data_IF_194145561696
#
_entry.id   IF_194145561696
#
_cell.length_a   1.000
_cell.length_b   1.000
_cell.length_c   1.000
_cell.angle_alpha   90.00
_cell.angle_beta   90.00
_cell.angle_gamma   90.00
#
_symmetry.space_group_name_H-M   'P 1'
#
loop_
_entity.id
_entity.type
_entity.pdbx_description
1 polymer ?
#
# COMPACT_ATOMS: atom_id res chain seq x y z
N UNK A 1 23.22 -77.82 74.26
CA UNK A 1 21.99 -78.77 74.12
C UNK A 1 20.75 -77.81 73.97
N UNK A 2 19.37 -78.07 73.55
CA UNK A 2 18.49 -77.54 72.75
C UNK A 2 17.32 -77.35 73.67
N UNK A 3 16.94 -76.09 73.72
CA UNK A 3 15.25 -76.31 73.95
C UNK A 3 14.18 -75.30 72.95
N UNK A 4 13.55 -75.80 72.20
CA UNK A 4 12.71 -75.51 71.23
C UNK A 4 11.55 -74.52 71.86
N UNK A 5 11.47 -73.21 71.33
CA UNK A 5 9.99 -72.91 71.56
C UNK A 5 8.79 -72.18 70.35
N UNK A 6 8.37 -72.44 69.85
CA UNK A 6 7.24 -72.30 69.35
C UNK A 6 6.92 -71.31 68.48
N UNK A 7 7.13 -71.23 66.98
CA UNK A 7 6.76 -70.45 65.60
C UNK A 7 4.80 -70.22 66.10
N UNK A 8 4.72 -69.70 66.51
CA UNK A 8 3.00 -68.67 66.76
C UNK A 8 3.15 -68.41 65.28
N UNK A 9 2.66 -68.91 64.40
CA UNK A 9 1.86 -68.74 63.13
C UNK A 9 1.20 -67.86 62.89
N UNK A 10 1.79 -66.50 62.88
CA UNK A 10 0.70 -64.75 63.25
C UNK A 10 -0.26 -65.71 61.89
N UNK A 11 -1.29 -65.59 61.82
CA UNK A 11 -2.31 -65.54 60.93
C UNK A 11 -2.75 -63.93 60.70
N UNK A 12 -1.81 -63.55 60.10
CA UNK A 12 -2.77 -62.17 59.71
C UNK A 12 -4.30 -62.60 58.69
N UNK A 13 -4.92 -62.54 59.09
CA UNK A 13 -6.50 -62.04 58.50
C UNK A 13 -6.29 -61.10 57.76
N UNK A 14 -5.98 -61.97 56.37
CA UNK A 14 -5.76 -60.80 55.09
C UNK A 14 -7.51 -60.87 54.28
N UNK A 15 -8.04 -59.72 55.48
CA UNK A 15 -9.20 -59.05 54.76
C UNK A 15 -8.99 -58.91 53.59
N UNK A 16 -9.48 -59.47 52.43
CA UNK A 16 -9.05 -58.63 51.47
C UNK A 16 -9.33 -57.34 50.61
N UNK A 17 -8.46 -56.59 51.39
CA UNK A 17 -8.00 -55.07 50.47
C UNK A 17 -7.31 -55.37 50.28
N UNK A 18 -7.97 -55.51 48.72
CA UNK A 18 -7.53 -55.07 47.27
C UNK A 18 -7.34 -53.16 47.20
N UNK A 19 -6.02 -53.53 47.39
CA UNK A 19 -5.40 -51.97 47.21
C UNK A 19 -4.52 -51.98 45.74
N UNK A 20 -4.78 -51.19 45.17
CA UNK A 20 -4.15 -50.81 43.97
C UNK A 20 -2.22 -50.35 44.48
N UNK A 21 -1.55 -51.39 44.26
CA UNK A 21 -0.06 -51.14 44.15
C UNK A 21 0.20 -50.31 43.24
N UNK A 22 0.31 -49.13 42.86
CA UNK A 22 0.97 -48.08 41.58
C UNK A 22 1.78 -46.96 42.40
N UNK A 23 2.66 -47.12 41.84
CA UNK A 23 3.82 -46.47 41.85
C UNK A 23 4.15 -45.23 41.82
N UNK A 24 3.33 -43.92 42.01
CA UNK A 24 2.88 -42.78 41.51
C UNK A 24 4.41 -42.35 40.24
N UNK A 25 4.47 -42.04 39.56
CA UNK A 25 5.36 -41.71 38.80
C UNK A 25 4.65 -39.99 38.19
N UNK A 26 5.49 -38.65 38.46
CA UNK A 26 5.08 -37.56 37.77
C UNK A 26 6.61 -37.78 36.69
N UNK A 27 5.47 -37.55 35.28
CA UNK A 27 6.76 -36.90 34.09
C UNK A 27 6.08 -36.10 33.54
N UNK A 28 7.14 -35.00 32.50
CA UNK A 28 6.53 -33.67 32.16
C UNK A 28 7.44 -34.20 30.55
N UNK A 29 6.68 -34.91 29.41
CA UNK A 29 6.93 -35.19 28.28
C UNK A 29 6.97 -33.83 27.70
N UNK A 30 7.71 -33.46 27.19
CA UNK A 30 7.44 -32.19 26.20
C UNK A 30 7.00 -33.21 24.82
N UNK A 31 6.20 -32.53 24.11
CA UNK A 31 5.82 -32.90 22.91
C UNK A 31 6.75 -33.05 21.67
N UNK A 32 6.91 -33.85 20.85
CA UNK A 32 7.29 -33.63 20.17
C UNK A 32 7.49 -32.07 19.10
N UNK A 33 8.70 -32.29 18.47
CA UNK A 33 9.02 -30.96 17.60
C UNK A 33 7.83 -30.74 16.09
N UNK A 34 7.08 -30.28 16.37
CA UNK A 34 6.74 -30.49 15.20
C UNK A 34 7.20 -30.18 14.08
N UNK A 35 6.47 -30.88 12.77
CA UNK A 35 7.21 -30.34 11.54
C UNK A 35 7.13 -28.64 11.27
N UNK A 36 8.32 -28.65 10.70
CA UNK A 36 8.80 -26.92 10.58
C UNK A 36 7.90 -26.66 8.92
N UNK A 37 7.01 -25.79 9.05
CA UNK A 37 6.83 -25.44 7.53
C UNK A 37 7.53 -25.30 6.89
N UNK A 38 6.92 -25.87 5.08
CA UNK A 38 8.00 -25.70 4.46
C UNK A 38 7.62 -24.26 3.56
N UNK A 39 8.64 -23.16 3.80
CA UNK A 39 8.29 -21.88 3.06
C UNK A 39 8.82 -22.33 1.22
N UNK A 40 7.97 -21.90 0.24
CA UNK A 40 8.09 -22.25 -1.25
C UNK A 40 8.66 -20.78 -1.58
N UNK A 41 9.41 -20.06 -2.46
CA UNK A 41 9.69 -19.70 -2.98
C UNK A 41 9.25 -18.99 -4.33
N UNK A 42 8.68 -17.80 -3.95
CA UNK A 42 7.44 -17.04 -4.80
C UNK A 42 8.17 -16.99 -6.10
N UNK A 43 7.22 -17.24 -7.06
CA UNK A 43 8.44 -17.47 -8.16
C UNK A 43 8.41 -16.57 -9.05
N UNK A 44 8.56 -14.84 -8.55
CA UNK A 44 8.23 -13.73 -9.41
C UNK A 44 9.39 -12.67 -8.78
N UNK A 45 10.42 -12.16 -9.96
CA UNK A 45 11.14 -11.16 -9.37
C UNK A 45 10.46 -9.88 -8.78
N UNK A 46 11.50 -9.49 -7.74
CA UNK A 46 11.14 -8.23 -7.32
C UNK A 46 10.70 -7.00 -7.94
N UNK A 47 11.82 -6.68 -9.74
CA UNK A 47 11.87 -6.07 -10.00
C UNK A 47 10.22 -6.50 -11.16
N UNK A 48 9.29 -6.75 -10.91
CA UNK A 48 7.78 -6.72 -11.72
C UNK A 48 7.27 -5.51 -11.24
N UNK A 49 7.92 -4.18 -10.08
CA UNK A 49 7.33 -3.13 -9.78
C UNK A 49 7.97 -2.42 -10.89
N UNK A 50 7.32 -1.30 -11.22
CA UNK A 50 7.88 -0.36 -12.30
C UNK A 50 7.98 0.89 -10.54
N UNK A 51 9.11 1.20 -10.24
CA UNK A 51 9.74 2.15 -9.18
C UNK A 51 8.79 3.35 -10.00
N UNK A 52 8.36 4.22 -8.44
CA UNK A 52 7.48 5.58 -8.77
C UNK A 52 8.71 6.70 -9.42
N UNK A 53 8.50 6.95 -10.30
CA UNK A 53 8.60 7.84 -11.23
C UNK A 53 7.35 8.87 -12.04
N UNK A 54 8.22 9.95 -12.05
CA UNK A 54 7.59 10.64 -13.03
C UNK A 54 7.80 10.47 -14.59
N UNK A 55 7.25 9.92 -15.14
CA UNK A 55 7.37 8.75 -16.28
C UNK A 55 7.36 10.21 -17.57
N UNK A 56 7.86 9.93 -18.35
CA UNK A 56 8.23 10.83 -19.47
C UNK A 56 7.09 11.18 -20.16
N UNK A 57 6.04 10.45 -20.31
CA UNK A 57 4.79 10.64 -20.81
C UNK A 57 4.00 11.37 -20.69
N UNK A 58 3.78 11.54 -18.85
CA UNK A 58 3.43 12.53 -18.15
C UNK A 58 3.88 14.03 -18.24
N UNK A 59 4.86 13.69 -18.11
CA UNK A 59 5.85 15.40 -18.23
C UNK A 59 5.56 15.82 -19.82
N UNK A 60 5.64 15.22 -20.80
CA UNK A 60 5.48 15.25 -21.82
C UNK A 60 3.98 15.63 -22.54
N UNK A 61 3.19 15.11 -21.95
CA UNK A 61 1.84 14.87 -22.31
C UNK A 61 1.21 16.46 -22.33
N UNK A 62 1.44 16.74 -23.67
CA UNK A 62 0.34 18.29 -23.77
C UNK A 62 -1.10 18.64 -23.30
N UNK A 63 -1.62 19.14 -22.84
CA UNK A 63 -2.54 19.47 -22.06
C UNK A 63 -3.59 20.19 -23.03
N UNK A 64 -4.65 19.43 -22.86
CA UNK A 64 -5.57 20.42 -24.14
C UNK A 64 -6.07 21.16 -22.75
N UNK A 65 -6.24 22.96 -23.56
CA UNK A 65 -7.02 23.84 -22.76
C UNK A 65 -8.43 23.22 -22.61
N UNK A 66 -9.14 22.97 -21.79
CA UNK A 66 -10.56 22.88 -22.28
C UNK A 66 -11.14 24.25 -21.64
N UNK A 67 -11.80 25.12 -22.63
CA UNK A 67 -12.31 26.48 -22.69
C UNK A 67 -13.37 25.81 -22.85
N UNK A 68 -14.17 27.31 -21.77
CA UNK A 68 -15.84 27.03 -22.33
C UNK A 68 -16.23 27.76 -23.69
N UNK A 69 -17.44 27.08 -24.07
CA UNK A 69 -17.74 27.76 -25.83
C UNK A 69 -17.66 29.17 -26.14
N UNK A 70 -17.96 29.77 -25.71
CA UNK A 70 -17.36 31.58 -25.53
C UNK A 70 -16.14 32.42 -25.21
N UNK A 71 -15.41 31.08 -24.85
CA UNK A 71 -13.64 31.28 -24.36
C UNK A 71 -13.63 32.47 -23.31
N UNK A 72 -14.99 32.80 -22.67
CA UNK A 72 -15.37 33.00 -21.59
C UNK A 72 -14.86 35.07 -22.22
N UNK A 73 -15.34 34.91 -23.46
CA UNK A 73 -15.70 36.68 -23.84
C UNK A 73 -17.12 36.72 -24.12
N UNK A 74 -17.87 37.68 -23.01
CA UNK A 74 -19.36 37.60 -22.90
C UNK A 74 -19.12 39.00 -24.12
N UNK A 75 -20.17 39.31 -25.30
CA UNK A 75 -20.23 39.80 -26.42
C UNK A 75 -21.47 40.60 -25.61
N UNK A 76 -21.53 42.13 -25.43
CA UNK A 76 -22.33 42.95 -24.92
C UNK A 76 -23.01 43.35 -26.35
N UNK A 77 -24.51 42.92 -26.66
CA UNK A 77 -25.09 43.61 -27.87
C UNK A 77 -26.27 45.16 -27.16
N UNK A 78 -26.24 44.78 -25.85
CA UNK A 78 -27.34 45.69 -25.26
C UNK A 78 -27.24 47.50 -24.95
N UNK A 79 -25.88 47.36 -24.72
CA UNK A 79 -24.70 49.07 -24.77
C UNK A 79 -23.83 49.09 -26.04
N UNK A 80 -24.01 49.32 -26.69
CA UNK A 80 -23.22 49.70 -28.22
C UNK A 80 -22.13 50.60 -27.81
N UNK A 81 -22.32 51.31 -26.60
CA UNK A 81 -21.26 52.22 -26.50
C UNK A 81 -20.15 51.61 -26.09
N UNK A 82 -19.65 50.88 -25.22
CA UNK A 82 -18.68 49.74 -24.81
C UNK A 82 -17.91 49.70 -25.80
N UNK A 83 -18.11 49.21 -27.22
CA UNK A 83 -17.30 48.46 -28.33
C UNK A 83 -16.99 49.81 -28.98
N UNK A 84 -17.57 51.32 -28.54
CA UNK A 84 -17.31 52.19 -29.96
C UNK A 84 -15.83 52.75 -29.44
N UNK A 85 -14.93 52.56 -31.18
CA UNK A 85 -13.58 53.21 -31.06
C UNK A 85 -13.74 54.64 -31.26
N UNK A 86 -12.49 54.86 -30.35
CA UNK A 86 -11.81 56.32 -29.71
C UNK A 86 -11.68 56.73 -31.43
N UNK A 87 -11.41 58.04 -31.90
CA UNK A 87 -10.94 58.77 -32.83
C UNK A 87 -9.12 58.27 -33.01
N UNK A 88 -8.71 57.29 -33.38
CA UNK A 88 -7.16 56.89 -33.34
C UNK A 88 -6.48 56.38 -32.08
N UNK A 89 -6.88 55.84 -32.16
CA UNK A 89 -6.68 54.97 -30.83
C UNK A 89 -4.84 54.38 -31.03
N UNK A 90 -4.00 54.79 -29.75
CA UNK A 90 -2.51 54.20 -29.69
C UNK A 90 -3.10 52.96 -29.45
N UNK A 91 -2.15 51.82 -29.92
CA UNK A 91 -2.03 50.49 -29.76
C UNK A 91 -0.92 50.57 -29.05
N UNK A 92 -0.94 49.69 -27.97
CA UNK A 92 0.26 49.51 -26.89
C UNK A 92 0.81 48.25 -27.21
N UNK A 93 2.42 48.46 -27.29
CA UNK A 93 3.33 47.58 -27.84
C UNK A 93 2.66 45.80 -27.69
N UNK A 94 2.53 45.80 -26.46
CA UNK A 94 2.20 44.30 -26.60
C UNK A 94 0.90 43.99 -27.42
N UNK A 95 0.33 44.71 -27.38
CA UNK A 95 -0.88 44.48 -28.33
C UNK A 95 -0.87 44.37 -29.73
N UNK A 96 0.22 44.94 -30.23
CA UNK A 96 0.53 45.65 -31.43
C UNK A 96 1.12 43.63 -31.64
N UNK A 97 1.97 42.73 -31.13
CA UNK A 97 2.73 42.27 -30.99
C UNK A 97 1.73 40.64 -31.03
N UNK A 98 0.21 41.11 -30.54
CA UNK A 98 -0.61 40.13 -31.10
C UNK A 98 -1.24 39.91 -32.61
N UNK A 99 -0.76 41.08 -33.32
CA UNK A 99 -1.59 41.48 -34.40
C UNK A 99 -0.68 40.43 -35.41
N UNK A 100 0.32 40.46 -35.26
CA UNK A 100 1.45 39.30 -36.38
C UNK A 100 1.41 37.98 -36.09
N UNK A 101 1.48 37.31 -37.60
CA UNK A 101 0.88 36.08 -37.67
C UNK A 101 2.13 35.17 -37.72
N UNK A 102 1.69 33.99 -36.68
CA UNK A 102 2.53 33.01 -36.20
C UNK A 102 3.75 32.63 -37.04
N UNK A 103 3.96 33.00 -38.14
CA UNK A 103 4.91 32.75 -39.45
C UNK A 103 5.87 33.69 -38.88
N UNK A 104 5.84 35.01 -38.53
CA UNK A 104 6.70 35.73 -37.75
C UNK A 104 7.01 36.17 -36.54
N UNK A 105 6.06 35.52 -35.64
CA UNK A 105 6.85 35.21 -34.30
C UNK A 105 7.70 34.41 -34.01
N UNK A 106 9.09 34.66 -33.94
CA UNK A 106 10.62 33.76 -33.30
C UNK A 106 9.75 32.77 -32.20
N UNK A 107 9.52 31.07 -32.45
CA UNK A 107 8.75 30.50 -31.72
C UNK A 107 9.92 30.81 -30.01
N UNK A 108 9.23 31.07 -29.69
CA UNK A 108 9.58 31.15 -27.81
C UNK A 108 9.82 30.04 -27.49
N UNK A 109 11.31 28.68 -27.95
CA UNK A 109 11.54 27.63 -27.30
C UNK A 109 11.02 27.74 -25.67
N UNK A 110 10.55 27.59 -25.08
CA UNK A 110 10.16 27.72 -23.88
C UNK A 110 11.38 26.20 -23.18
N UNK A 111 12.12 26.75 -22.71
CA UNK A 111 13.32 25.59 -22.24
C UNK A 111 12.40 25.26 -20.60
N UNK A 112 11.87 23.69 -20.61
CA UNK A 112 11.48 23.37 -19.58
C UNK A 112 13.44 22.27 -19.06
#
# INVERSE_FOLDING_TARGET
MPVTKDNKKIKSNIDHRWDLLCRVRYNNTIPDIPFKPKFINYPFDNDRYVDYANFSLQTNHKYDLITEVDLDIPIDLIDPTIYQPEDNPTLHPDDEALLYDEVTIPQKKYKY
#
